data_IF_128262564571
#
_entry.id   IF_128262564571
#
_cell.length_a   1.000
_cell.length_b   1.000
_cell.length_c   1.000
_cell.angle_alpha   90.00
_cell.angle_beta   90.00
_cell.angle_gamma   90.00
#
_symmetry.space_group_name_H-M   'P 1'
#
loop_
_entity.id
_entity.type
_entity.pdbx_description
1 polymer ?
#
# COMPACT_ATOMS: atom_id res chain seq x y z
N UNK A 1 -1.02 -7.11 7.09
CA UNK A 1 -1.58 -7.62 6.44
C UNK A 1 -0.59 -8.13 5.39
N UNK A 2 -0.55 -9.00 5.01
CA UNK A 2 0.21 -10.04 3.84
C UNK A 2 0.12 -10.20 2.64
N UNK A 3 0.36 -9.60 1.50
CA UNK A 3 0.27 -10.23 0.14
C UNK A 3 1.21 -10.87 -0.54
N UNK A 4 1.02 -12.07 -0.82
CA UNK A 4 1.99 -12.74 -1.81
C UNK A 4 1.64 -13.20 -3.54
N UNK A 5 2.69 -12.60 -4.44
CA UNK A 5 2.70 -12.96 -5.99
C UNK A 5 3.63 -13.85 -5.87
N UNK A 6 3.37 -15.06 -7.10
CA UNK A 6 4.75 -15.55 -7.52
C UNK A 6 5.26 -15.19 -8.84
N UNK A 7 6.50 -15.16 -8.63
CA UNK A 7 6.78 -15.52 -10.47
C UNK A 7 8.58 -15.78 -10.25
N UNK A 8 9.03 -15.61 -11.76
CA UNK A 8 10.06 -16.35 -12.05
C UNK A 8 11.33 -15.31 -11.97
N UNK A 9 12.72 -15.52 -11.10
CA UNK A 9 13.26 -14.42 -10.31
C UNK A 9 14.10 -13.81 -10.63
N UNK A 10 15.11 -14.20 -10.73
CA UNK A 10 16.66 -13.17 -10.88
C UNK A 10 16.54 -12.07 -11.88
N UNK A 11 16.27 -12.41 -12.72
CA UNK A 11 16.22 -11.36 -13.82
C UNK A 11 15.37 -9.81 -13.38
N UNK A 12 14.31 -10.24 -12.58
CA UNK A 12 13.13 -8.96 -12.27
C UNK A 12 14.01 -8.67 -11.12
N UNK A 13 14.94 -9.08 -10.61
CA UNK A 13 14.93 -8.33 -8.80
C UNK A 13 15.95 -6.80 -9.18
N UNK A 14 16.75 -7.23 -10.39
CA UNK A 14 17.35 -5.85 -10.96
C UNK A 14 16.45 -4.72 -11.05
N UNK A 15 15.34 -4.97 -12.29
CA UNK A 15 14.41 -4.10 -12.96
C UNK A 15 13.85 -3.68 -11.96
N UNK A 16 13.35 -4.87 -11.04
CA UNK A 16 12.27 -3.87 -9.71
C UNK A 16 13.27 -3.45 -8.72
N UNK A 17 14.29 -3.15 -8.83
CA UNK A 17 15.17 -2.41 -7.52
C UNK A 17 15.39 -1.21 -8.49
N UNK A 18 15.80 -1.43 -9.70
CA UNK A 18 16.04 0.18 -10.97
C UNK A 18 14.82 0.53 -11.07
N UNK A 19 13.58 0.44 -10.82
CA UNK A 19 12.56 0.72 -11.42
C UNK A 19 12.16 1.72 -9.96
N UNK A 20 12.25 0.56 -8.16
CA UNK A 20 11.91 1.10 -7.28
C UNK A 20 13.22 2.83 -7.42
N UNK A 21 14.36 2.71 -7.45
CA UNK A 21 14.84 3.61 -7.31
C UNK A 21 14.82 4.57 -8.16
N UNK A 22 14.06 4.44 -9.13
CA UNK A 22 14.12 5.29 -10.62
C UNK A 22 12.31 6.06 -10.12
N UNK A 23 11.55 5.22 -9.92
CA UNK A 23 10.24 5.61 -8.80
C UNK A 23 10.76 7.16 -7.73
N UNK A 24 11.84 6.31 -6.93
CA UNK A 24 12.23 7.49 -5.70
C UNK A 24 13.08 8.48 -6.68
N UNK A 25 13.57 8.68 -7.54
CA UNK A 25 13.73 9.52 -8.51
C UNK A 25 12.90 10.36 -9.12
N UNK A 26 11.97 9.98 -9.12
CA UNK A 26 10.99 10.76 -9.71
C UNK A 26 9.59 11.27 -9.06
N UNK A 27 10.09 10.65 -7.76
CA UNK A 27 9.29 11.29 -6.41
C UNK A 27 10.33 12.45 -6.26
N UNK A 28 10.92 12.66 -6.21
CA UNK A 28 12.24 13.74 -6.11
C UNK A 28 11.78 14.61 -7.20
N UNK A 29 11.17 14.48 -8.36
CA UNK A 29 11.04 15.32 -9.36
C UNK A 29 9.24 15.37 -9.23
N UNK A 30 8.97 16.14 -10.65
CA UNK A 30 7.83 16.41 -10.81
C UNK A 30 6.45 15.62 -11.17
N UNK A 31 6.99 14.09 -10.83
CA UNK A 31 5.64 13.60 -11.26
C UNK A 31 5.17 13.09 -9.98
N UNK A 32 6.92 13.15 -8.80
CA UNK A 32 6.73 12.95 -7.55
C UNK A 32 5.00 13.85 -6.78
N UNK A 33 5.61 14.88 -7.31
CA UNK A 33 4.30 15.74 -6.95
C UNK A 33 2.64 15.83 -7.37
N UNK A 34 3.10 15.13 -9.14
CA UNK A 34 1.52 14.62 -9.70
C UNK A 34 1.08 13.46 -8.96
N UNK A 35 2.16 12.36 -8.16
CA UNK A 35 1.55 11.12 -8.04
C UNK A 35 0.89 11.43 -6.30
N UNK A 36 1.86 12.48 -5.65
CA UNK A 36 1.13 13.26 -4.36
C UNK A 36 -0.20 13.93 -4.40
N UNK A 37 -0.38 14.59 -5.54
CA UNK A 37 -1.56 15.43 -5.84
C UNK A 37 -2.75 14.27 -6.17
N UNK A 38 -2.08 12.92 -7.13
CA UNK A 38 -3.25 12.24 -7.30
C UNK A 38 -3.70 11.27 -6.20
N UNK A 39 -3.19 11.40 -5.20
CA UNK A 39 -2.85 10.66 -3.74
C UNK A 39 -3.55 11.33 -2.87
N UNK A 40 -3.19 12.78 -2.69
CA UNK A 40 -4.09 13.52 -2.37
C UNK A 40 -5.29 14.34 -2.67
N UNK A 41 -5.56 13.88 -3.89
CA UNK A 41 -6.94 14.73 -4.59
C UNK A 41 -8.26 13.57 -4.65
N UNK A 42 -7.97 12.50 -3.95
CA UNK A 42 -8.60 11.32 -3.82
C UNK A 42 -9.29 11.15 -2.14
N UNK A 43 -8.29 12.18 -0.70
CA UNK A 43 -9.17 12.88 -0.11
C UNK A 43 -8.09 12.77 0.82
N UNK A 44 -8.25 14.06 1.30
CA UNK A 44 -7.26 15.31 1.81
C UNK A 44 -7.21 14.74 3.20
N UNK A 45 -7.76 13.49 3.61
CA UNK A 45 -8.14 12.92 5.11
C UNK A 45 -7.44 11.53 5.01
N UNK A 46 -7.18 11.01 3.91
CA UNK A 46 -6.84 9.60 3.40
C UNK A 46 -5.03 9.46 3.94
N UNK A 47 -4.96 8.60 4.99
CA UNK A 47 -3.49 7.91 5.21
C UNK A 47 -2.58 6.87 4.84
N UNK A 48 -1.20 6.82 4.88
CA UNK A 48 -0.58 5.77 4.27
C UNK A 48 -0.32 5.32 5.19
N UNK A 49 -0.51 3.43 5.36
CA UNK A 49 0.19 2.81 6.03
C UNK A 49 1.55 2.45 5.91
N UNK A 50 2.19 2.32 6.73
CA UNK A 50 4.03 1.56 6.38
C UNK A 50 4.03 0.33 5.71
N UNK A 51 4.85 -0.08 4.78
CA UNK A 51 4.53 -1.25 3.93
C UNK A 51 6.00 -1.23 3.56
N UNK A 52 6.18 -2.66 3.99
CA UNK A 52 7.38 -3.61 3.89
C UNK A 52 7.27 -4.50 2.65
N UNK A 53 8.10 -3.83 1.33
CA UNK A 53 8.43 -5.40 0.61
C UNK A 53 9.79 -6.10 0.36
N UNK A 54 9.68 -7.47 0.87
CA UNK A 54 10.15 -8.45 0.41
C UNK A 54 10.10 -8.98 -0.07
N UNK A 55 11.99 -9.49 -1.04
CA UNK A 55 11.32 -10.37 -1.95
C UNK A 55 11.83 -11.76 -2.02
N UNK A 56 11.08 -13.19 -2.30
CA UNK A 56 11.87 -14.52 -1.78
C UNK A 56 12.11 -14.77 -3.15
N UNK A 57 12.34 -16.27 -2.99
CA UNK A 57 13.19 -17.23 -4.38
C UNK A 57 11.97 -17.24 -5.45
N UNK A 58 10.65 -16.81 -5.21
CA UNK A 58 9.58 -17.63 -6.16
C UNK A 58 8.46 -16.74 -5.81
N UNK A 59 7.86 -15.16 -5.34
CA UNK A 59 7.59 -14.79 -5.00
C UNK A 59 7.66 -13.64 -4.20
N UNK A 60 7.03 -12.24 -4.08
CA UNK A 60 6.87 -10.85 -3.59
C UNK A 60 6.37 -10.73 -2.48
N UNK A 61 6.55 -10.79 -1.25
CA UNK A 61 5.98 -10.83 0.21
C UNK A 61 5.50 -8.54 0.36
N UNK A 62 4.45 -8.65 0.62
CA UNK A 62 4.03 -7.10 0.53
C UNK A 62 3.23 -7.05 1.79
N UNK A 63 3.86 -6.69 3.09
CA UNK A 63 3.37 -6.51 4.26
C UNK A 63 3.08 -5.24 4.62
N UNK A 64 1.68 -5.09 4.95
CA UNK A 64 0.71 -3.46 5.11
C UNK A 64 0.40 -3.01 6.79
N UNK A 65 0.99 -2.40 7.42
CA UNK A 65 0.65 -2.17 8.87
C UNK A 65 -0.59 -1.69 9.00
N UNK A 66 -1.67 -2.66 9.21
CA UNK A 66 -3.26 -2.20 9.25
C UNK A 66 -3.57 -2.36 10.94
N UNK A 67 -2.85 -1.99 11.32
CA UNK A 67 -3.41 -2.51 13.31
C UNK A 67 -5.32 -1.95 13.24
N UNK A 68 -6.09 -2.78 14.11
CA UNK A 68 -6.79 -2.19 14.13
C UNK A 68 -8.18 -2.21 12.99
N UNK A 69 -7.63 -2.71 11.88
CA UNK A 69 -8.45 -2.90 10.78
C UNK A 69 -8.94 -4.32 10.56
N UNK A 70 -10.72 -4.53 10.70
CA UNK A 70 -10.52 -5.47 9.83
C UNK A 70 -10.42 -6.19 8.69
N UNK A 71 -10.42 -7.58 8.18
CA UNK A 71 -10.71 -8.21 6.96
C UNK A 71 -11.66 -7.26 5.65
N UNK A 72 -12.46 -7.07 6.52
CA UNK A 72 -13.67 -6.91 5.73
C UNK A 72 -13.90 -5.11 4.69
N UNK A 73 -12.64 -4.20 5.51
CA UNK A 73 -12.66 -2.99 5.75
C UNK A 73 -11.36 -2.54 5.04
N UNK A 74 -11.08 -3.89 4.33
CA UNK A 74 -9.62 -3.92 3.37
C UNK A 74 -10.55 -4.46 1.80
N UNK A 75 -9.93 -3.63 1.02
CA UNK A 75 -10.27 -4.00 -0.48
C UNK A 75 -8.20 -3.49 -1.29
N UNK A 76 -8.12 -4.84 -2.10
CA UNK A 76 -6.98 -5.03 -2.70
C UNK A 76 -7.38 -5.06 -4.30
N UNK A 77 -6.43 -4.55 -5.12
CA UNK A 77 -6.83 -4.28 -6.69
C UNK A 77 -5.60 -4.62 -6.96
N UNK A 78 -5.31 -5.09 -7.88
CA UNK A 78 -4.11 -5.77 -8.82
C UNK A 78 -4.72 -5.42 -10.29
N UNK A 79 -4.16 -4.02 -11.21
CA UNK A 79 -4.62 -3.75 -12.20
C UNK A 79 -3.00 -2.92 -12.96
N UNK A 80 -2.68 -3.33 -13.80
CA UNK A 80 -1.62 -3.26 -14.90
C UNK A 80 -0.23 -2.58 -14.88
N UNK A 81 0.00 -3.86 -13.48
CA UNK A 81 0.76 -3.66 -12.59
C UNK A 81 1.25 -3.34 -11.31
N UNK A 82 0.03 -2.42 -10.97
CA UNK A 82 -0.27 -1.32 -10.02
C UNK A 82 -1.18 -2.45 -8.52
N UNK A 83 -0.73 -2.78 -7.48
CA UNK A 83 -0.77 -3.17 -6.57
C UNK A 83 -1.79 -2.35 -5.68
N UNK A 84 -2.97 -1.73 -5.40
CA UNK A 84 -3.15 -1.18 -4.46
C UNK A 84 -4.41 -1.60 -3.17
N UNK A 85 -3.74 -1.37 -2.06
CA UNK A 85 -4.47 -1.26 -1.00
C UNK A 85 -5.09 -0.01 0.11
N UNK A 86 -6.69 -0.59 0.35
CA UNK A 86 -7.15 0.63 0.90
C UNK A 86 -8.52 0.11 1.49
N UNK A 87 -8.51 0.91 2.46
CA UNK A 87 -9.99 1.02 3.19
C UNK A 87 -10.27 1.54 4.37
N UNK A 88 -11.17 1.28 5.04
CA UNK A 88 -11.29 2.67 6.46
C UNK A 88 -11.28 1.92 7.94
N UNK A 89 -9.96 2.66 8.51
CA UNK A 89 -9.96 2.77 9.51
C UNK A 89 -10.84 3.33 10.79
N UNK A 90 -11.78 2.67 11.23
CA UNK A 90 -13.06 3.13 12.26
C UNK A 90 -12.11 3.30 14.02
N UNK A 91 -12.79 4.93 14.24
CA UNK A 91 -12.30 5.11 15.58
C UNK A 91 -13.04 4.14 16.55
N UNK A 92 -12.59 3.43 17.37
CA UNK A 92 -13.34 2.79 18.59
C UNK A 92 -13.94 3.82 19.41
N UNK A 93 -13.67 4.67 19.70
CA UNK A 93 -14.53 5.49 20.83
C UNK A 93 -15.43 6.44 20.32
N UNK A 94 -16.38 6.41 19.86
CA UNK A 94 -17.53 7.04 19.10
C UNK A 94 -18.93 7.54 20.65
N UNK A 95 -18.40 7.34 21.61
CA UNK A 95 -19.32 7.45 22.82
C UNK A 95 -19.50 8.89 23.05
N UNK A 96 -20.59 9.60 23.24
CA UNK A 96 -20.55 10.70 23.59
C UNK A 96 -20.38 11.07 25.16
N UNK A 97 -20.38 10.12 25.72
CA UNK A 97 -19.78 9.78 27.32
C UNK A 97 -18.46 9.68 27.45
N UNK A 98 -17.46 9.54 26.21
CA UNK A 98 -15.68 8.98 26.16
C UNK A 98 -15.70 10.69 26.16
N UNK A 99 -14.28 10.74 27.24
CA UNK A 99 -13.64 12.06 26.81
C UNK A 99 -12.80 11.66 26.20
N UNK A 100 -12.06 12.03 25.33
CA UNK A 100 -10.73 11.82 24.88
C UNK A 100 -9.28 12.90 25.20
N UNK A 101 -8.30 12.08 25.82
CA UNK A 101 -7.66 12.93 26.22
C UNK A 101 -6.35 12.57 25.47
N UNK A 102 -5.98 11.86 24.52
CA UNK A 102 -4.66 11.68 23.54
C UNK A 102 -5.29 11.44 22.50
N UNK A 103 -5.61 11.54 21.14
CA UNK A 103 -5.36 10.98 19.84
C UNK A 103 -4.65 10.98 19.13
N UNK A 104 -3.88 10.00 19.07
CA UNK A 104 -2.26 10.23 18.06
C UNK A 104 -2.74 9.22 16.80
N UNK A 105 -3.88 8.15 17.17
CA UNK A 105 -3.94 7.07 15.82
C UNK A 105 -4.43 7.92 15.05
N UNK A 106 -3.99 6.85 13.36
CA UNK A 106 -5.20 8.03 12.36
C UNK A 106 -6.09 7.13 12.21
N UNK A 107 -7.42 7.90 11.99
CA UNK A 107 -8.51 7.00 11.38
C UNK A 107 -9.12 7.56 10.12
N UNK A 108 -9.81 6.44 9.61
CA UNK A 108 -10.55 7.31 8.00
C UNK A 108 -10.06 6.24 6.97
N UNK A 109 -10.36 6.66 6.42
CA UNK A 109 -10.01 6.28 5.00
C UNK A 109 -8.24 5.82 4.67
N UNK A 110 -7.52 4.97 4.48
CA UNK A 110 -6.47 4.56 3.85
C UNK A 110 -6.10 4.06 2.40
N UNK A 111 -5.14 4.57 1.97
CA UNK A 111 -4.69 4.22 0.56
C UNK A 111 -3.72 3.43 0.04
N UNK A 112 -2.89 2.65 0.01
CA UNK A 112 -1.28 2.51 -0.30
C UNK A 112 -1.39 2.00 -1.99
N UNK A 113 -0.46 2.73 -3.03
CA UNK A 113 -0.32 1.81 -4.49
C UNK A 113 1.05 1.82 -4.09
N UNK A 114 1.21 0.46 -4.76
CA UNK A 114 2.17 0.03 -5.24
C UNK A 114 2.73 -0.80 -6.63
N UNK A 115 3.31 -0.06 -7.21
CA UNK A 115 3.89 -0.95 -8.74
C UNK A 115 4.60 -1.95 -7.85
N UNK A 116 4.33 -3.12 -8.84
CA UNK A 116 4.91 -4.49 -8.88
C UNK A 116 5.82 -4.70 -10.17
N UNK A 117 6.88 -5.82 -10.16
CA UNK A 117 7.12 -5.94 -11.90
C UNK A 117 6.27 -6.04 -12.54
N UNK A 118 6.62 -6.31 -14.14
CA UNK A 118 5.71 -6.77 -14.89
C UNK A 118 5.14 -8.05 -15.20
N UNK A 119 6.28 -9.26 -14.56
CA UNK A 119 5.83 -10.77 -14.38
C UNK A 119 4.83 -10.89 -13.66
N UNK A 120 4.53 -10.12 -12.41
CA UNK A 120 3.76 -10.85 -11.24
C UNK A 120 2.64 -11.12 -11.90
N UNK A 121 1.85 -12.26 -11.61
CA UNK A 121 0.62 -13.03 -12.15
C UNK A 121 -0.42 -12.64 -11.33
N UNK A 122 -1.67 -11.71 -11.82
CA UNK A 122 -2.67 -11.56 -11.09
C UNK A 122 -3.43 -12.44 -10.47
N UNK A 123 -3.45 -13.31 -10.91
CA UNK A 123 -3.92 -14.81 -10.69
C UNK A 123 -3.39 -15.76 -9.78
N UNK A 124 -2.05 -15.30 -9.34
CA UNK A 124 -1.50 -15.99 -8.09
C UNK A 124 -1.07 -14.90 -7.04
N UNK A 125 -1.43 -14.02 -6.78
CA UNK A 125 -1.92 -13.10 -5.45
C UNK A 125 -2.55 -13.91 -4.88
N UNK A 126 -2.54 -14.12 -3.52
CA UNK A 126 -3.21 -14.53 -2.01
C UNK A 126 -2.83 -13.41 -0.89
N UNK A 127 -3.75 -12.93 -0.53
CA UNK A 127 -3.75 -12.04 0.97
C UNK A 127 -4.79 -12.59 2.03
#
# INVERSE_FOLDING_TARGET
>A
MTVMTGWDLFEDLRTAQDEMLRMNRLRAGRLGQLAQQYDAGMSAQAWAPAVDITERKDAYLVAVDLPGVGIDDIEITFQDGLLTVQGQRHAGHDSSEERVHRAEQRYGAFRRSIMLPTHVKADAIEA
#
